data_IF_933539754474
#
_entry.id   IF_933539754474
#
_cell.length_a   1.000
_cell.length_b   1.000
_cell.length_c   1.000
_cell.angle_alpha   90.00
_cell.angle_beta   90.00
_cell.angle_gamma   90.00
#
_symmetry.space_group_name_H-M   'P 1'
#
loop_
_entity.id
_entity.type
_entity.pdbx_description
1 polymer ?
#
# COMPACT_ATOMS: atom_id res chain seq x y z
N UNK A 1 -56.99 18.29 58.41
CA UNK A 1 -56.47 17.27 58.07
C UNK A 1 -57.32 16.52 56.69
N UNK A 2 -56.35 16.90 56.00
CA UNK A 2 -56.82 15.62 54.78
C UNK A 2 -55.59 14.90 54.13
N UNK A 3 -55.71 13.75 53.73
CA UNK A 3 -55.11 12.87 53.19
C UNK A 3 -54.59 12.49 51.79
N UNK A 4 -53.71 12.93 50.67
CA UNK A 4 -53.47 12.07 49.58
C UNK A 4 -52.39 11.72 49.54
N UNK A 5 -53.21 10.42 49.38
CA UNK A 5 -52.08 9.55 48.67
C UNK A 5 -51.11 9.75 47.76
N UNK A 6 -49.70 9.31 47.59
CA UNK A 6 -49.06 9.26 46.52
C UNK A 6 -48.11 8.20 46.65
N UNK A 7 -48.38 7.28 45.75
CA UNK A 7 -48.02 6.27 44.93
C UNK A 7 -46.49 6.60 44.48
N UNK A 8 -45.00 5.93 45.35
CA UNK A 8 -43.87 6.22 44.39
C UNK A 8 -43.89 5.13 43.67
N UNK A 9 -43.77 5.19 42.35
CA UNK A 9 -43.74 3.65 41.42
C UNK A 9 -41.72 4.29 41.04
N UNK A 10 -41.49 3.26 41.27
CA UNK A 10 -39.54 2.39 40.83
C UNK A 10 -39.75 2.52 39.79
N UNK A 11 -38.68 2.41 38.56
CA UNK A 11 -38.64 2.30 37.73
C UNK A 11 -37.16 2.66 37.47
N UNK A 12 -36.21 1.92 37.57
CA UNK A 12 -35.56 0.98 36.43
C UNK A 12 -34.36 1.16 36.04
N UNK A 13 -33.73 0.52 35.80
CA UNK A 13 -32.20 0.35 35.93
C UNK A 13 -31.75 1.02 34.54
N UNK A 14 -30.59 1.68 34.60
CA UNK A 14 -30.19 2.65 33.99
C UNK A 14 -28.60 1.91 33.12
N UNK A 15 -29.47 1.64 31.38
CA UNK A 15 -28.58 0.91 30.87
C UNK A 15 -27.47 1.50 30.38
N UNK A 16 -26.55 1.54 30.86
CA UNK A 16 -25.18 2.22 30.31
C UNK A 16 -24.66 1.75 29.26
N UNK A 17 -25.07 2.20 28.10
CA UNK A 17 -24.40 1.82 26.78
C UNK A 17 -23.15 2.42 27.01
N UNK A 18 -22.24 1.79 27.39
CA UNK A 18 -20.95 2.00 27.24
C UNK A 18 -20.53 0.93 25.46
N UNK A 19 -20.50 2.26 25.06
CA UNK A 19 -19.98 2.52 23.68
C UNK A 19 -18.43 2.29 23.61
N UNK A 20 -17.91 0.91 23.52
CA UNK A 20 -16.69 0.10 23.22
C UNK A 20 -16.33 0.81 21.57
N UNK A 21 -15.71 2.27 21.80
CA UNK A 21 -15.22 2.82 20.61
C UNK A 21 -13.66 2.00 20.47
N UNK A 22 -13.86 0.91 19.76
CA UNK A 22 -12.50 0.28 19.19
C UNK A 22 -11.85 1.04 18.23
N UNK A 23 -10.67 2.05 19.03
CA UNK A 23 -9.88 2.44 18.44
C UNK A 23 -8.64 1.52 18.38
N UNK A 24 -8.91 0.83 17.29
CA UNK A 24 -7.65 0.10 16.22
C UNK A 24 -6.86 1.31 15.93
N UNK A 25 -6.28 2.32 16.41
CA UNK A 25 -5.42 3.60 15.25
C UNK A 25 -4.23 2.81 15.87
N UNK A 26 -4.05 1.22 15.52
CA UNK A 26 -2.75 1.33 14.99
C UNK A 26 -2.23 2.26 13.86
N UNK A 27 -1.46 2.77 13.93
CA UNK A 27 -0.65 3.53 12.71
C UNK A 27 0.03 2.30 12.02
N UNK A 28 -0.83 1.45 11.10
CA UNK A 28 -0.01 0.65 10.58
C UNK A 28 0.68 1.59 9.25
N UNK A 29 2.18 0.40 9.00
CA UNK A 29 3.18 1.50 7.64
C UNK A 29 2.06 0.90 6.66
N UNK A 30 1.81 2.78 6.65
CA UNK A 30 0.88 2.91 5.51
C UNK A 30 1.17 3.48 4.38
N UNK A 31 2.69 3.61 4.37
CA UNK A 31 3.12 3.90 2.49
C UNK A 31 3.29 3.14 1.99
N UNK A 32 3.10 3.40 0.66
CA UNK A 32 3.54 2.35 -0.89
C UNK A 32 4.73 3.08 -0.78
N UNK A 33 5.00 2.39 -2.04
CA UNK A 33 5.86 2.94 -2.83
C UNK A 33 5.17 3.06 -4.77
N UNK A 34 5.54 4.00 -5.53
CA UNK A 34 4.96 3.94 -7.19
C UNK A 34 5.74 5.15 -8.00
N UNK A 35 6.19 5.02 -8.98
CA UNK A 35 6.54 6.07 -9.76
C UNK A 35 5.51 6.84 -10.32
N UNK A 36 5.73 8.31 -10.74
CA UNK A 36 4.23 9.50 -10.81
C UNK A 36 5.02 10.18 -11.08
N UNK A 37 4.51 10.71 -12.38
CA UNK A 37 4.71 12.19 -12.85
C UNK A 37 4.55 13.28 -11.63
N UNK A 38 5.99 14.43 -11.42
CA UNK A 38 6.31 15.34 -10.40
C UNK A 38 7.14 16.41 -11.25
N UNK A 39 6.53 17.35 -11.09
CA UNK A 39 7.18 18.39 -12.18
C UNK A 39 7.64 18.15 -13.60
N UNK A 40 7.04 17.51 -13.88
CA UNK A 40 7.28 16.91 -15.69
C UNK A 40 8.52 15.84 -15.81
N UNK A 41 9.05 15.64 -14.69
CA UNK A 41 9.67 14.14 -14.24
C UNK A 41 9.13 12.96 -13.72
N UNK A 42 9.41 11.49 -14.18
CA UNK A 42 8.66 10.23 -13.34
C UNK A 42 9.84 10.57 -11.91
N UNK A 43 8.91 10.60 -10.63
CA UNK A 43 9.31 10.58 -9.52
C UNK A 43 8.85 8.80 -9.00
N UNK A 44 9.87 8.56 -8.04
CA UNK A 44 9.71 7.72 -7.11
C UNK A 44 9.39 8.48 -5.59
N UNK A 45 7.87 7.95 -5.59
CA UNK A 45 7.41 8.55 -4.61
C UNK A 45 7.14 7.53 -3.60
N UNK A 46 7.08 7.94 -2.23
CA UNK A 46 6.80 7.48 -0.94
C UNK A 46 6.18 7.55 -0.22
N UNK A 47 4.62 6.97 0.03
CA UNK A 47 3.89 7.68 0.38
C UNK A 47 2.29 6.85 0.66
N UNK A 48 0.98 7.63 0.92
CA UNK A 48 -0.16 7.19 1.37
C UNK A 48 -0.97 8.51 0.87
N UNK A 49 -2.36 7.71 0.54
CA UNK A 49 -3.36 8.93 0.26
C UNK A 49 -2.55 10.87 -0.42
N UNK A 50 -2.70 11.47 0.51
CA UNK A 50 -1.74 12.90 -0.45
C UNK A 50 -0.46 13.02 0.29
N UNK A 51 -0.18 12.07 0.54
CA UNK A 51 1.34 12.18 1.22
C UNK A 51 2.46 12.18 -0.06
N UNK A 52 3.48 12.83 0.18
CA UNK A 52 4.92 12.52 -1.01
C UNK A 52 5.86 12.58 -0.10
N UNK A 53 6.65 11.30 0.57
CA UNK A 53 7.59 11.94 1.77
C UNK A 53 8.98 11.63 1.23
N UNK A 54 9.88 12.44 2.31
CA UNK A 54 10.85 12.14 1.59
C UNK A 54 11.79 11.16 2.21
N UNK A 55 12.46 10.53 1.33
CA UNK A 55 13.52 9.34 1.37
C UNK A 55 14.80 9.62 1.40
N UNK A 56 15.67 8.88 1.84
CA UNK A 56 17.24 9.45 1.71
C UNK A 56 17.45 8.63 -0.39
N UNK A 57 17.82 8.69 -1.02
CA UNK A 57 18.08 8.02 -2.24
C UNK A 57 18.93 6.45 -1.96
N UNK A 58 19.81 5.97 -1.09
CA UNK A 58 19.90 4.28 -0.76
C UNK A 58 18.79 3.98 -0.26
N UNK A 59 17.74 4.20 -0.16
CA UNK A 59 16.73 3.23 0.39
C UNK A 59 16.05 2.83 -1.11
N UNK A 60 15.92 3.85 -1.90
CA UNK A 60 15.83 3.09 -3.24
C UNK A 60 16.90 1.98 -3.73
N UNK A 61 16.63 0.37 -3.50
CA UNK A 61 17.52 -0.26 -3.20
C UNK A 61 17.73 -0.99 -4.81
N UNK A 62 16.33 -1.08 -5.62
CA UNK A 62 16.47 -1.98 -7.21
C UNK A 62 15.23 -0.86 -7.80
N UNK A 63 15.81 -0.28 -9.27
CA UNK A 63 15.03 -0.38 -10.59
C UNK A 63 15.01 -0.54 -11.35
N UNK A 64 13.49 -1.62 -12.14
CA UNK A 64 13.87 -2.14 -13.53
C UNK A 64 13.35 -1.51 -14.42
N UNK A 65 13.00 -1.30 -15.50
CA UNK A 65 12.33 -1.56 -16.66
C UNK A 65 11.67 -2.68 -17.26
N UNK A 66 10.78 -2.70 -17.80
CA UNK A 66 10.19 -3.59 -18.84
C UNK A 66 9.14 -3.05 -20.49
N UNK A 67 9.74 -3.68 -20.78
CA UNK A 67 8.98 -3.12 -22.38
C UNK A 67 7.62 -3.70 -22.53
N UNK A 68 6.68 -3.71 -23.17
CA UNK A 68 4.96 -4.30 -23.04
C UNK A 68 4.80 -5.55 -23.63
N UNK A 69 6.09 -6.46 -23.54
CA UNK A 69 6.19 -7.38 -23.78
C UNK A 69 6.80 -8.43 -22.86
N UNK A 70 7.16 -7.70 -21.86
CA UNK A 70 8.45 -8.19 -20.62
C UNK A 70 9.35 -7.93 -20.91
N UNK A 71 10.20 -7.91 -22.03
CA UNK A 71 11.55 -8.02 -22.03
C UNK A 71 11.83 -6.54 -21.41
N UNK A 72 13.47 -6.96 -20.29
CA UNK A 72 13.64 -5.86 -19.90
C UNK A 72 14.47 -4.52 -20.77
N UNK A 73 14.06 -3.82 -20.30
CA UNK A 73 14.53 -2.36 -20.92
C UNK A 73 15.25 -1.32 -19.86
N UNK A 74 16.23 -1.07 -20.17
CA UNK A 74 16.63 0.44 -19.66
C UNK A 74 16.01 1.44 -18.41
N UNK A 75 16.43 1.57 -17.58
CA UNK A 75 15.93 2.79 -17.10
C UNK A 75 17.25 3.71 -16.34
N UNK A 76 17.08 5.03 -15.99
CA UNK A 76 18.12 5.84 -15.80
C UNK A 76 17.60 6.26 -14.54
N UNK A 77 18.14 5.88 -13.29
CA UNK A 77 17.84 6.82 -11.71
C UNK A 77 18.70 8.09 -11.35
N UNK A 78 18.31 8.97 -11.21
CA UNK A 78 18.84 10.47 -10.59
C UNK A 78 18.46 10.58 -9.18
N UNK A 79 19.23 10.13 -8.02
CA UNK A 79 19.39 10.96 -7.16
C UNK A 79 18.87 11.95 -6.98
N UNK A 80 18.24 12.54 -5.97
CA UNK A 80 18.01 13.94 -5.91
C UNK A 80 18.24 14.20 -4.40
N UNK A 81 18.06 15.11 -3.77
CA UNK A 81 18.04 15.20 -1.99
C UNK A 81 16.85 14.89 -1.11
N UNK A 82 15.76 14.98 -1.66
CA UNK A 82 14.83 14.00 -0.87
C UNK A 82 13.58 12.97 -1.78
N UNK A 83 14.57 12.20 -2.51
CA UNK A 83 13.68 11.55 -3.32
C UNK A 83 14.72 11.02 -4.65
N UNK A 84 14.22 10.27 -5.81
CA UNK A 84 15.06 9.79 -6.96
C UNK A 84 13.70 10.13 -7.96
N UNK A 85 14.75 10.37 -9.60
CA UNK A 85 13.77 10.22 -10.26
C UNK A 85 14.01 8.97 -11.53
N UNK A 86 13.04 8.82 -12.36
CA UNK A 86 13.60 7.94 -12.94
C UNK A 86 13.31 8.34 -14.51
N UNK A 87 14.38 7.81 -15.55
CA UNK A 87 13.88 8.29 -16.61
C UNK A 87 13.93 7.17 -17.96
N UNK A 88 12.91 6.31 -18.12
CA UNK A 88 12.93 4.78 -18.35
C UNK A 88 13.73 5.10 -20.11
N UNK A 89 13.85 4.14 -20.70
CA UNK A 89 13.71 3.98 -22.29
C UNK A 89 12.56 3.97 -23.17
N UNK A 90 12.37 4.57 -24.06
CA UNK A 90 11.25 4.77 -24.77
C UNK A 90 10.09 4.20 -25.10
N UNK A 91 10.71 2.77 -25.21
CA UNK A 91 10.24 1.34 -25.70
C UNK A 91 9.67 0.65 -23.60
N UNK A 92 10.09 1.62 -23.06
CA UNK A 92 9.81 0.46 -21.52
C UNK A 92 7.96 1.33 -21.68
N UNK A 93 7.57 0.33 -20.75
CA UNK A 93 5.68 0.29 -20.65
C UNK A 93 5.90 -0.02 -19.08
N UNK A 94 6.76 -1.19 -18.30
CA UNK A 94 6.82 -1.11 -17.23
C UNK A 94 7.80 -0.24 -16.43
N UNK A 95 7.59 0.24 -14.74
CA UNK A 95 8.62 0.08 -14.47
C UNK A 95 8.33 -0.30 -12.90
N UNK A 96 9.53 -1.15 -12.13
CA UNK A 96 9.33 -1.57 -10.77
C UNK A 96 10.59 -1.16 -10.12
N UNK A 97 10.24 -0.54 -9.01
CA UNK A 97 11.09 -0.90 -7.52
C UNK A 97 11.00 -1.00 -6.48
N UNK A 98 12.07 -1.28 -5.75
CA UNK A 98 11.74 -1.77 -4.49
C UNK A 98 12.40 -1.11 -3.77
N UNK A 99 11.83 -0.17 -2.39
CA UNK A 99 12.37 0.51 -1.65
C UNK A 99 11.88 -0.32 -0.56
N UNK A 100 14.02 0.36 0.26
CA UNK A 100 13.54 -0.20 2.07
C UNK A 100 12.95 1.05 2.61
N UNK A 101 12.33 1.03 3.18
CA UNK A 101 11.67 1.90 4.16
C UNK A 101 12.54 2.02 5.85
N UNK A 102 13.18 0.12 5.92
CA UNK A 102 13.84 0.33 7.18
C UNK A 102 13.45 -0.11 8.11
N UNK A 103 13.92 -0.16 9.57
CA UNK A 103 13.13 -0.99 10.85
C UNK A 103 12.27 0.50 11.15
N UNK A 104 11.47 -0.08 11.80
CA UNK A 104 10.55 1.17 12.86
C UNK A 104 10.19 0.06 13.81
N UNK A 105 10.19 0.98 15.11
CA UNK A 105 9.83 0.35 16.28
C UNK A 105 8.63 1.46 17.25
N UNK A 106 7.72 0.44 17.54
CA UNK A 106 6.48 1.13 18.24
C UNK A 106 6.52 1.16 19.88
N UNK A 107 6.69 2.39 19.86
CA UNK A 107 7.36 2.42 21.78
C UNK A 107 5.87 2.39 22.76
N UNK A 108 6.37 2.58 23.86
CA UNK A 108 5.23 2.04 24.80
C UNK A 108 4.05 2.90 24.85
N UNK A 109 4.24 4.04 24.04
CA UNK A 109 3.58 5.30 23.91
C UNK A 109 2.74 5.02 23.06
N UNK A 110 2.81 3.52 21.62
CA UNK A 110 1.93 3.37 20.91
C UNK A 110 2.31 4.25 19.45
N UNK A 111 3.83 5.50 19.81
CA UNK A 111 4.14 5.75 18.84
C UNK A 111 5.10 5.28 18.02
N UNK A 112 5.41 5.18 16.64
CA UNK A 112 6.53 4.75 16.10
C UNK A 112 7.75 5.57 15.60
N UNK A 113 9.01 5.48 15.92
CA UNK A 113 9.92 5.52 15.83
C UNK A 113 11.06 5.18 14.58
N UNK A 114 11.56 5.60 14.01
CA UNK A 114 12.64 4.67 13.45
C UNK A 114 13.97 4.11 13.78
N UNK A 115 14.06 3.07 13.89
CA UNK A 115 15.07 1.90 14.28
C UNK A 115 14.49 0.62 14.60
N UNK A 116 15.69 -0.12 14.94
CA UNK A 116 15.03 -1.77 14.92
C UNK A 116 15.12 -1.99 16.69
N UNK A 117 14.80 -3.29 16.82
CA UNK A 117 14.23 -3.19 18.89
C UNK A 117 15.62 -3.43 19.29
N UNK A 118 16.62 -3.41 18.32
CA UNK A 118 17.92 -3.29 19.38
C UNK A 118 18.12 -2.08 20.00
N UNK A 119 17.45 -0.95 19.07
CA UNK A 119 17.88 0.81 18.87
C UNK A 119 16.54 1.11 20.25
N UNK A 120 15.91 0.32 20.00
CA UNK A 120 14.40 0.93 20.72
C UNK A 120 14.10 -0.44 22.12
N UNK A 121 14.58 -0.64 22.76
CA UNK A 121 14.50 -2.00 24.04
C UNK A 121 13.29 -2.43 24.60
N UNK A 122 12.14 -1.03 24.60
CA UNK A 122 11.17 -1.19 24.90
C UNK A 122 10.14 -0.99 23.77
N UNK A 123 10.21 -1.41 22.67
CA UNK A 123 10.01 -1.25 21.97
C UNK A 123 8.37 -2.50 22.01
N UNK A 124 7.33 -2.13 21.77
CA UNK A 124 5.70 -3.13 21.94
C UNK A 124 6.68 -3.99 20.79
N UNK A 125 7.08 -3.44 19.50
CA UNK A 125 6.43 -3.74 18.71
C UNK A 125 7.59 -3.47 17.71
N UNK A 126 8.44 -4.07 16.38
CA UNK A 126 9.20 -3.54 15.82
C UNK A 126 9.06 -4.58 14.57
N UNK A 127 9.53 -3.86 13.41
CA UNK A 127 9.08 -4.24 12.03
C UNK A 127 10.37 -3.61 11.01
N UNK A 128 10.55 -4.59 9.90
CA UNK A 128 11.66 -4.29 9.21
C UNK A 128 10.69 -4.24 7.94
N UNK A 129 10.74 -3.06 7.29
CA UNK A 129 9.96 -2.74 5.92
C UNK A 129 10.19 -2.77 5.09
N UNK A 130 9.78 -2.93 3.80
CA UNK A 130 10.25 -3.48 2.21
C UNK A 130 8.61 -2.85 1.61
N UNK A 131 8.92 -2.17 0.57
CA UNK A 131 7.78 -1.40 -0.54
C UNK A 131 8.16 -1.78 -1.88
N UNK A 132 7.43 -2.26 -2.41
CA UNK A 132 7.33 -2.64 -4.07
C UNK A 132 6.12 -1.92 -4.42
N UNK A 133 6.93 -1.12 -6.30
CA UNK A 133 6.23 -0.34 -6.94
C UNK A 133 6.31 -0.92 -8.24
N UNK A 134 4.51 -1.61 -8.51
CA UNK A 134 4.86 -1.74 -10.22
C UNK A 134 4.22 -0.49 -10.53
N UNK A 135 4.46 0.02 -11.71
CA UNK A 135 3.83 1.38 -12.42
C UNK A 135 3.96 1.13 -13.88
N UNK A 136 2.46 0.95 -14.64
CA UNK A 136 2.50 0.86 -15.68
C UNK A 136 2.62 1.62 -16.70
N UNK A 137 3.25 2.56 -17.62
CA UNK A 137 3.65 3.25 -18.46
C UNK A 137 2.44 3.34 -19.77
N UNK A 138 2.18 2.27 -20.17
CA UNK A 138 1.69 2.08 -21.38
C UNK A 138 0.80 0.11 -21.01
N UNK A 139 -0.30 0.34 -22.00
CA UNK A 139 -0.43 -1.12 -22.02
C UNK A 139 0.35 -1.93 -22.11
N UNK A 140 0.11 -3.65 -21.65
CA UNK A 140 1.44 -4.61 -21.63
C UNK A 140 0.51 -5.67 -21.96
N UNK A 141 1.42 -6.86 -22.77
CA UNK A 141 1.03 -8.09 -22.71
C UNK A 141 0.29 -9.04 -21.93
N UNK A 142 -1.19 -9.15 -22.20
CA UNK A 142 -1.54 -10.02 -20.62
C UNK A 142 -1.56 -11.53 -21.64
N UNK A 143 -1.10 -12.77 -20.49
CA UNK A 143 -1.19 -12.56 -18.85
C UNK A 143 0.37 -11.63 -18.72
N UNK A 144 0.07 -10.83 -17.87
CA UNK A 144 1.19 -10.29 -17.32
C UNK A 144 2.62 -10.98 -16.55
N UNK A 145 3.38 -11.07 -16.95
CA UNK A 145 4.61 -11.90 -16.41
C UNK A 145 5.25 -11.40 -15.00
N UNK A 146 4.75 -11.98 -13.82
CA UNK A 146 5.59 -11.72 -12.52
C UNK A 146 7.01 -10.91 -12.79
N UNK A 147 6.88 -10.00 -12.13
CA UNK A 147 8.42 -9.33 -11.47
C UNK A 147 9.59 -10.34 -10.62
N UNK A 148 8.97 -11.28 -10.23
CA UNK A 148 9.55 -12.19 -8.73
C UNK A 148 9.56 -11.62 -7.59
N UNK A 149 9.21 -10.59 -7.08
CA UNK A 149 9.05 -9.51 -5.89
C UNK A 149 8.32 -10.57 -4.52
N UNK A 150 9.19 -10.02 -3.38
CA UNK A 150 8.69 -10.65 -2.40
C UNK A 150 7.16 -10.43 -2.26
N UNK A 151 7.07 -9.20 -2.91
CA UNK A 151 5.26 -9.08 -2.49
C UNK A 151 4.79 -8.52 -4.05
N UNK A 152 3.52 -8.77 -4.53
CA UNK A 152 3.62 -7.80 -6.01
C UNK A 152 2.22 -7.68 -6.22
N UNK A 153 1.59 -7.33 -7.07
CA UNK A 153 0.44 -7.06 -7.46
C UNK A 153 0.43 -7.13 -9.03
N UNK A 154 -0.17 -7.95 -9.52
CA UNK A 154 -0.21 -8.27 -11.30
C UNK A 154 -1.50 -7.55 -11.57
N UNK A 155 -1.99 -6.96 -12.52
CA UNK A 155 -3.36 -6.86 -13.37
C UNK A 155 -3.73 -8.14 -14.36
N UNK A 156 -5.14 -8.40 -13.82
CA UNK A 156 -5.55 -9.91 -14.44
C UNK A 156 -6.34 -9.13 -16.40
N UNK A 157 -6.43 -8.29 -16.37
CA UNK A 157 -7.31 -6.87 -17.21
C UNK A 157 -6.51 -5.99 -17.65
N UNK A 158 -6.19 -5.55 -18.84
CA UNK A 158 -5.81 -4.31 -19.59
C UNK A 158 -6.47 -3.16 -18.13
N UNK A 159 -5.51 -2.20 -17.59
CA UNK A 159 -5.83 -1.21 -16.77
C UNK A 159 -6.19 -0.21 -18.14
N UNK A 160 -5.43 0.31 -18.91
CA UNK A 160 -5.90 1.14 -20.26
C UNK A 160 -7.24 0.78 -20.77
N UNK A 161 -7.93 -0.35 -20.50
CA UNK A 161 -9.05 -0.52 -21.63
C UNK A 161 -10.25 0.10 -20.31
N UNK A 162 -9.86 0.73 -19.10
CA UNK A 162 -10.68 0.55 -17.97
C UNK A 162 -11.00 2.34 -17.53
N UNK A 163 -12.48 2.85 -17.16
CA UNK A 163 -12.80 3.90 -16.70
C UNK A 163 -12.53 4.14 -15.34
N UNK A 164 -12.80 5.58 -14.29
CA UNK A 164 -13.36 5.68 -13.17
C UNK A 164 -15.00 4.44 -12.80
N UNK A 165 -14.62 4.05 -12.15
CA UNK A 165 -15.45 3.21 -11.61
C UNK A 165 -15.80 2.06 -12.23
N UNK A 166 -15.11 1.88 -13.02
CA UNK A 166 -14.63 0.49 -13.30
C UNK A 166 -13.93 -0.30 -12.54
N UNK A 167 -14.06 -2.19 -12.60
CA UNK A 167 -13.59 -3.05 -11.92
C UNK A 167 -12.22 -3.23 -12.63
N UNK A 168 -11.37 -3.64 -11.81
CA UNK A 168 -9.59 -4.28 -12.14
C UNK A 168 -10.10 -5.69 -11.40
N UNK A 169 -9.39 -6.65 -11.82
CA UNK A 169 -9.17 -8.01 -11.78
C UNK A 169 -7.71 -7.74 -11.12
N UNK A 170 -7.27 -8.06 -10.54
CA UNK A 170 -5.68 -8.39 -9.57
C UNK A 170 -5.31 -9.51 -9.05
N UNK A 171 -4.45 -9.74 -9.49
CA UNK A 171 -3.58 -11.08 -8.19
C UNK A 171 -2.22 -10.63 -7.68
N UNK A 172 -2.56 -11.22 -6.23
CA UNK A 172 -1.54 -10.90 -5.22
C UNK A 172 -0.64 -11.98 -5.00
N UNK A 173 0.64 -12.00 -5.49
CA UNK A 173 1.73 -12.84 -4.92
C UNK A 173 2.73 -12.28 -4.40
N UNK A 174 3.23 -13.49 -3.21
CA UNK A 174 4.50 -13.20 -2.32
C UNK A 174 5.24 -14.21 -3.34
N UNK A 175 6.49 -14.08 -3.35
CA UNK A 175 7.49 -14.75 -4.05
C UNK A 175 7.31 -15.75 -5.26
N UNK A 176 6.21 -14.76 -6.16
CA UNK A 176 5.42 -15.64 -7.44
C UNK A 176 4.49 -16.64 -6.87
N UNK A 177 4.02 -16.76 -5.95
CA UNK A 177 2.77 -17.73 -5.36
C UNK A 177 1.67 -16.85 -4.88
N UNK A 178 0.73 -17.53 -5.27
CA UNK A 178 -0.75 -16.45 -5.11
C UNK A 178 -0.74 -16.66 -3.49
N UNK A 179 -1.27 -15.71 -2.97
CA UNK A 179 -1.57 -15.67 -1.31
C UNK A 179 -2.96 -15.08 -1.22
N UNK A 180 -3.75 -15.37 -0.39
CA UNK A 180 -5.14 -15.78 0.04
C UNK A 180 -5.27 -14.50 1.61
N UNK A 181 -6.10 -14.28 1.36
CA UNK A 181 -6.33 -12.87 2.52
C UNK A 181 -5.95 -11.82 2.87
N UNK A 182 -5.10 -11.46 1.96
CA UNK A 182 -4.53 -9.91 1.56
C UNK A 182 -5.16 -9.02 1.71
N UNK A 183 -5.72 -8.01 2.09
CA UNK A 183 -6.18 -7.17 1.90
C UNK A 183 -5.86 -5.83 0.88
N UNK A 184 -6.49 -5.83 -0.46
CA UNK A 184 -6.59 -4.93 -1.35
C UNK A 184 -7.21 -4.11 -1.02
N UNK A 185 -6.50 -2.42 -1.21
CA UNK A 185 -7.44 -0.94 -1.44
C UNK A 185 -6.93 -0.76 -2.92
N UNK A 186 -8.58 -0.20 -3.90
CA UNK A 186 -8.36 0.10 -4.92
C UNK A 186 -7.71 1.57 -5.32
N UNK A 187 -8.37 2.45 -4.09
CA UNK A 187 -7.72 3.75 -4.02
C UNK A 187 -6.89 4.25 -3.33
N UNK A 188 -5.67 3.96 -3.26
CA UNK A 188 -4.76 4.55 -2.04
C UNK A 188 -4.03 5.56 -1.84
N UNK A 189 -4.27 6.62 -2.76
CA UNK A 189 -3.98 7.83 -3.18
C UNK A 189 -5.93 8.62 -2.38
N UNK A 190 -6.45 8.39 -3.12
CA UNK A 190 -7.36 9.31 -3.09
C UNK A 190 -8.98 9.00 -1.67
N UNK A 191 -8.49 7.32 -1.37
CA UNK A 191 -9.29 7.15 -0.13
C UNK A 191 -8.88 5.70 0.58
N UNK A 192 -7.55 6.45 1.31
CA UNK A 192 -6.95 5.34 2.74
C UNK A 192 -7.68 4.22 3.43
N UNK A 193 -8.93 5.80 3.91
CA UNK A 193 -9.86 4.56 4.72
C UNK A 193 -10.99 3.92 3.92
N UNK A 194 -10.88 3.45 2.73
CA UNK A 194 -11.87 3.09 1.74
C UNK A 194 -12.23 1.50 1.94
N UNK A 195 -12.78 0.73 1.52
CA UNK A 195 -13.28 -0.76 1.19
C UNK A 195 -12.11 -1.00 1.14
N UNK A 196 -11.25 -2.53 1.56
CA UNK A 196 -10.76 -3.09 1.37
C UNK A 196 -11.05 -4.57 0.80
N UNK A 197 -10.68 -5.38 -0.40
CA UNK A 197 -11.17 -6.74 -0.50
C UNK A 197 -9.93 -7.57 -0.07
N UNK A 198 -10.22 -8.57 0.44
CA UNK A 198 -9.76 -9.63 0.74
C UNK A 198 -9.61 -10.74 -0.26
N UNK A 199 -7.89 -11.23 -0.58
CA UNK A 199 -7.59 -11.81 -1.97
C UNK A 199 -8.70 -13.16 -1.42
N UNK A 200 -8.95 -14.28 -2.93
CA UNK A 200 -9.41 -15.53 -2.61
C UNK A 200 -8.28 -16.87 -2.91
N UNK A 201 -8.55 -17.77 -2.96
CA UNK A 201 -7.70 -18.56 -2.98
C UNK A 201 -6.77 -18.38 -3.27
N UNK A 202 -6.72 -18.45 -5.02
CA UNK A 202 -5.65 -17.69 -5.82
C UNK A 202 -5.20 -16.78 -5.87
N UNK A 203 -5.18 -15.87 -5.25
CA UNK A 203 -5.10 -14.65 -4.89
C UNK A 203 -5.29 -13.54 -5.45
N UNK A 204 -6.51 -13.94 -6.10
CA UNK A 204 -7.01 -12.48 -6.60
C UNK A 204 -8.30 -11.97 -5.75
N UNK A 205 -8.33 -10.64 -5.98
CA UNK A 205 -8.98 -9.75 -5.88
C UNK A 205 -9.70 -8.68 -6.80
N UNK A 206 -10.83 -8.68 -6.86
CA UNK A 206 -11.77 -6.96 -7.91
C UNK A 206 -11.64 -6.11 -7.23
N UNK A 207 -10.84 -4.73 -7.36
CA UNK A 207 -11.36 -3.48 -7.12
C UNK A 207 -11.80 -2.54 -8.05
N UNK A 208 -12.44 -1.72 -7.73
CA UNK A 208 -12.69 -0.42 -8.17
C UNK A 208 -12.02 0.80 -8.71
N UNK A 209 -11.98 1.02 -9.45
CA UNK A 209 -11.44 2.25 -9.89
C UNK A 209 -11.62 3.71 -9.24
N UNK A 210 -10.90 4.33 -8.54
CA UNK A 210 -11.47 5.71 -7.65
C UNK A 210 -10.88 6.52 -8.65
N UNK A 211 -10.02 6.94 -9.52
CA UNK A 211 -9.40 8.23 -9.98
C UNK A 211 -9.63 7.96 -11.79
N UNK A 212 -9.92 9.58 -12.28
CA UNK A 212 -9.87 9.17 -13.97
C UNK A 212 -8.33 9.89 -14.30
N UNK A 213 -7.25 9.73 -13.36
CA UNK A 213 -6.05 10.05 -13.67
C UNK A 213 -5.19 8.96 -13.01
N UNK A 214 -4.44 9.16 -12.16
CA UNK A 214 -3.56 8.37 -11.40
C UNK A 214 -4.27 7.50 -10.16
N UNK A 215 -4.24 6.32 -10.94
CA UNK A 215 -4.99 5.27 -9.68
C UNK A 215 -3.44 4.49 -9.32
N UNK A 216 -3.96 3.89 -7.40
CA UNK A 216 -2.74 3.60 -7.06
C UNK A 216 -3.36 2.16 -6.47
N UNK A 217 -3.43 1.00 -6.30
CA UNK A 217 -3.55 -0.03 -5.99
C UNK A 217 -2.34 -0.94 -4.78
N UNK A 218 -2.66 -0.71 -3.26
CA UNK A 218 -1.81 -1.35 -2.45
C UNK A 218 -2.32 -2.69 -2.31
N UNK A 219 -1.20 -3.83 -1.60
CA UNK A 219 -1.57 -5.22 -0.83
C UNK A 219 -0.68 -4.52 0.12
N UNK A 220 -0.98 -5.24 1.33
CA UNK A 220 0.01 -4.96 2.40
C UNK A 220 0.00 -6.79 2.82
N UNK A 221 1.40 -7.26 3.69
CA UNK A 221 1.66 -8.84 3.94
C UNK A 221 2.53 -8.17 5.04
N UNK A 222 2.44 -8.94 6.28
CA UNK A 222 3.30 -8.91 7.48
C UNK A 222 3.54 -10.55 7.47
N UNK A 223 4.63 -10.79 8.33
CA UNK A 223 5.67 -11.83 7.97
C UNK A 223 6.17 -11.67 9.43
N UNK A 224 6.27 -12.97 10.75
CA UNK A 224 6.91 -13.15 11.21
C UNK A 224 8.57 -13.76 11.38
N UNK A 225 9.75 -13.26 11.75
CA UNK A 225 10.38 -13.25 11.60
C UNK A 225 11.21 -14.42 12.76
N UNK A 226 11.86 -15.35 12.13
CA UNK A 226 12.47 -15.87 13.05
C UNK A 226 13.75 -15.72 13.66
N UNK A 227 14.39 -15.00 13.34
CA UNK A 227 15.36 -14.18 14.39
C UNK A 227 14.49 -13.08 14.62
N UNK A 228 14.17 -12.85 15.97
CA UNK A 228 13.72 -11.38 16.47
C UNK A 228 14.60 -10.13 17.19
N UNK A 229 15.59 -10.35 16.75
CA UNK A 229 16.63 -9.98 17.48
C UNK A 229 16.95 -8.01 17.19
N UNK A 230 16.60 -7.90 15.58
CA UNK A 230 16.23 -6.68 15.22
C UNK A 230 14.76 -6.05 15.06
N UNK A 231 13.93 -7.30 14.73
CA UNK A 231 12.61 -6.83 14.35
C UNK A 231 11.46 -8.51 14.54
N UNK A 232 10.54 -8.01 14.91
CA UNK A 232 9.48 -9.32 15.48
C UNK A 232 9.03 -9.78 13.96
N UNK A 233 9.12 -9.01 12.80
CA UNK A 233 8.51 -9.49 11.49
C UNK A 233 8.77 -8.30 10.41
N UNK A 234 8.66 -9.11 8.99
CA UNK A 234 8.89 -7.76 7.67
C UNK A 234 7.32 -7.75 7.37
N UNK A 235 7.19 -6.67 7.52
CA UNK A 235 6.17 -5.14 6.96
C UNK A 235 6.48 -5.26 4.82
N UNK A 236 5.72 -5.73 4.17
CA UNK A 236 5.77 -5.83 3.02
C UNK A 236 4.50 -5.01 2.40
N UNK A 237 4.98 -4.16 1.57
CA UNK A 237 3.60 -2.95 0.66
C UNK A 237 4.06 -3.39 -0.32
N UNK A 238 2.97 -3.42 -1.32
CA UNK A 238 3.32 -3.74 -2.81
C UNK A 238 2.30 -2.91 -3.54
N UNK A 239 2.51 -1.46 -4.38
CA UNK A 239 1.80 -1.29 -5.30
C UNK A 239 1.37 -1.48 -6.69
N UNK A 240 0.54 -1.17 -7.24
CA UNK A 240 0.32 -1.35 -8.74
C UNK A 240 -0.09 0.24 -9.06
N UNK A 241 0.74 1.32 -9.82
CA UNK A 241 -0.02 1.97 -10.48
C UNK A 241 0.02 2.24 -11.68
N UNK A 242 -0.91 2.99 -12.28
CA UNK A 242 -1.10 3.85 -13.67
C UNK A 242 -2.47 5.12 -13.75
N UNK A 243 -1.65 5.56 -14.56
CA UNK A 243 -2.94 6.68 -15.34
C UNK A 243 -3.28 6.58 -16.43
N UNK A 244 -4.91 6.54 -15.87
CA UNK A 244 -5.94 6.32 -16.94
C UNK A 244 -6.25 7.46 -17.86
N UNK A 245 -6.07 6.67 -19.18
CA UNK A 245 -6.10 7.49 -20.32
C UNK A 245 -7.25 8.63 -20.13
N UNK A 246 -6.62 9.74 -20.71
CA UNK A 246 -7.86 11.21 -20.42
C UNK A 246 -9.10 10.97 -21.42
N UNK A 247 -10.37 10.90 -21.47
CA UNK A 247 -11.46 10.92 -21.94
C UNK A 247 -11.35 12.05 -23.03
N UNK A 248 -10.92 11.89 -24.53
CA UNK A 248 -11.12 12.50 -25.89
C UNK A 248 -10.07 13.97 -25.72
N UNK A 249 -8.95 13.26 -26.08
CA UNK A 249 -8.22 14.66 -26.99
C UNK A 249 -7.68 14.05 -27.95
#
# INVERSE_FOLDING_TARGET
MKARMKIDARNGPRHMVLALAALCCGASSAHGVWVAQRAGELAVVLGEGALDEAYEPRQLRETKAFTASGAAAQAQVSARARNAVVEPAKDAAVLWVALEDGFWSQGRDGKWVGGSRRQVPDARKAGHYMKYGTTLLAPVRLPFAPIGAELEIVPLADPFALRRGQRLAVRVLSKGQPVAGVEVIGDFTGHTAGPRVRTDREGRATVTLGSSGLNVIAASLVRPRGDTSEADEDGLEATLAFVLPRAGH
#
